data_IF_655688675986
#
_entry.id   IF_655688675986
#
_cell.length_a   1.000
_cell.length_b   1.000
_cell.length_c   1.000
_cell.angle_alpha   90.00
_cell.angle_beta   90.00
_cell.angle_gamma   90.00
#
_symmetry.space_group_name_H-M   'P 1'
#
loop_
_entity.id
_entity.type
_entity.pdbx_description
1 polymer ?
#
# COMPACT_ATOMS: atom_id res chain seq x y z
N UNK A 1 -19.18 23.23 -6.77
CA UNK A 1 -19.75 22.22 -7.54
C UNK A 1 -19.47 20.85 -7.06
N UNK A 2 -20.01 20.89 -5.93
CA UNK A 2 -19.85 19.33 -5.03
C UNK A 2 -21.13 18.47 -4.86
N UNK A 3 -21.38 18.05 -5.28
CA UNK A 3 -22.40 16.86 -5.26
C UNK A 3 -22.43 15.66 -5.63
N UNK A 4 -21.83 15.06 -4.49
CA UNK A 4 -21.58 13.68 -4.02
C UNK A 4 -22.90 12.96 -2.79
N UNK A 5 -24.12 12.29 -3.47
CA UNK A 5 -25.46 11.80 -2.80
C UNK A 5 -24.05 10.59 -2.45
N UNK A 6 -23.82 10.32 -1.48
CA UNK A 6 -23.17 8.89 -1.02
C UNK A 6 -24.38 8.15 -0.69
N UNK A 7 -25.01 7.01 -0.94
CA UNK A 7 -25.90 6.36 -0.96
C UNK A 7 -25.54 5.93 0.24
N UNK A 8 -26.57 5.55 1.01
CA UNK A 8 -26.30 4.76 2.46
C UNK A 8 -26.79 3.46 2.57
N UNK A 9 -26.13 2.88 1.15
CA UNK A 9 -26.08 1.53 0.75
C UNK A 9 -24.46 0.96 0.20
N UNK A 10 -23.65 1.90 0.28
CA UNK A 10 -22.81 1.63 -0.53
C UNK A 10 -21.42 1.73 0.63
N UNK A 11 -21.82 0.94 1.84
CA UNK A 11 -21.09 0.64 2.99
C UNK A 11 -21.18 -0.93 2.55
N UNK A 12 -19.87 -1.11 2.73
CA UNK A 12 -19.23 -2.71 2.57
C UNK A 12 -18.97 -3.17 4.31
N UNK A 13 -19.60 -4.08 4.31
CA UNK A 13 -19.89 -4.61 5.85
C UNK A 13 -19.64 -3.68 6.94
N UNK A 14 -19.88 -2.20 6.91
CA UNK A 14 -20.02 -1.00 7.35
C UNK A 14 -19.17 -0.03 6.85
N UNK A 15 -18.42 -0.61 6.43
CA UNK A 15 -17.08 0.54 5.72
C UNK A 15 -17.49 1.14 4.31
N UNK A 16 -17.20 2.40 4.56
CA UNK A 16 -16.24 3.03 3.15
C UNK A 16 -15.53 2.06 2.50
N UNK A 17 -15.69 2.90 1.25
CA UNK A 17 -14.78 2.15 0.39
C UNK A 17 -13.72 3.54 0.62
N UNK A 18 -13.45 4.39 0.73
CA UNK A 18 -12.21 4.84 1.92
C UNK A 18 -11.58 4.53 2.39
N UNK A 19 -12.52 3.52 3.71
CA UNK A 19 -11.56 3.22 5.07
C UNK A 19 -10.82 1.80 4.06
N UNK A 20 -11.54 1.01 3.43
CA UNK A 20 -11.42 -0.05 2.95
C UNK A 20 -9.80 0.57 1.70
N UNK A 21 -9.88 1.48 1.21
CA UNK A 21 -8.71 1.28 0.50
C UNK A 21 -7.65 2.11 1.36
N UNK A 22 -7.72 2.91 2.26
CA UNK A 22 -6.82 3.57 3.43
C UNK A 22 -6.33 2.29 4.25
N UNK A 23 -6.98 1.35 4.21
CA UNK A 23 -6.95 0.29 5.26
C UNK A 23 -5.28 -0.78 4.15
N UNK A 24 -6.56 -1.10 3.21
CA UNK A 24 -5.34 -2.09 2.17
C UNK A 24 -3.99 -1.11 1.45
N UNK A 25 -4.33 0.21 1.51
CA UNK A 25 -2.89 0.89 1.04
C UNK A 25 -1.85 0.82 2.45
N UNK A 26 -2.28 0.78 3.34
CA UNK A 26 -1.57 0.58 4.59
C UNK A 26 -0.77 -0.76 4.79
N UNK A 27 -1.42 -2.13 4.09
CA UNK A 27 -1.23 -3.46 4.06
C UNK A 27 0.31 -3.59 3.58
N UNK A 28 0.34 -2.43 2.20
CA UNK A 28 1.43 -2.62 1.32
C UNK A 28 2.98 -2.52 1.83
N UNK A 29 2.88 -1.56 3.19
CA UNK A 29 3.80 -1.47 4.08
C UNK A 29 4.23 -2.80 4.37
N UNK A 30 3.87 -3.66 4.47
CA UNK A 30 4.37 -5.31 4.35
C UNK A 30 5.09 -6.09 3.98
N UNK A 31 5.98 -6.11 4.23
CA UNK A 31 6.91 -6.45 2.58
C UNK A 31 6.84 -8.08 2.49
N UNK A 32 6.17 -8.97 3.80
CA UNK A 32 5.72 -10.51 4.00
C UNK A 32 4.17 -10.45 2.97
N UNK A 33 3.67 -9.14 3.17
CA UNK A 33 1.63 -8.84 2.61
C UNK A 33 2.36 -9.10 1.27
N UNK A 34 3.19 -8.00 0.58
CA UNK A 34 3.61 -7.64 -0.99
C UNK A 34 4.13 -9.16 -1.49
N UNK A 35 5.07 -9.94 -0.66
CA UNK A 35 5.24 -11.31 -1.17
C UNK A 35 4.10 -12.17 -1.35
N UNK A 36 3.66 -12.00 -0.34
CA UNK A 36 2.20 -13.20 -0.50
C UNK A 36 1.58 -12.79 -1.87
N UNK A 37 1.58 -11.56 -2.16
CA UNK A 37 0.56 -10.47 -2.95
C UNK A 37 1.02 -11.19 -4.71
N UNK A 38 2.36 -11.23 -4.36
CA UNK A 38 3.08 -11.71 -5.25
C UNK A 38 3.16 -13.34 -6.03
N UNK A 39 3.69 -14.08 -4.55
CA UNK A 39 3.22 -15.41 -5.14
C UNK A 39 2.02 -15.69 -5.58
N UNK A 40 0.79 -15.31 -5.27
CA UNK A 40 -0.35 -15.14 -6.11
C UNK A 40 -0.67 -14.74 -7.07
N UNK A 41 0.67 -14.48 -7.89
CA UNK A 41 0.32 -13.81 -9.76
C UNK A 41 -1.06 -12.40 -9.43
N UNK A 42 -0.55 -12.27 -7.97
CA UNK A 42 -1.83 -10.98 -8.33
C UNK A 42 -1.71 -9.22 -9.26
N UNK A 43 -0.13 -9.86 -8.99
CA UNK A 43 0.64 -8.20 -9.35
C UNK A 43 0.84 -8.80 -11.08
N UNK A 44 0.63 -9.66 -11.43
CA UNK A 44 0.54 -10.11 -12.92
C UNK A 44 -0.48 -9.82 -13.57
N UNK A 45 -1.76 -9.40 -12.88
CA UNK A 45 -3.08 -8.78 -13.43
C UNK A 45 -2.52 -7.23 -13.61
N UNK A 46 -3.67 -6.48 -15.31
CA UNK A 46 -3.32 -5.89 -15.52
C UNK A 46 -4.39 -5.07 -14.57
N UNK A 47 -5.79 -5.21 -14.48
CA UNK A 47 -6.56 -4.45 -13.49
C UNK A 47 -6.38 -4.39 -12.34
N UNK A 48 -4.98 -5.32 -11.83
CA UNK A 48 -4.65 -5.19 -10.13
C UNK A 48 -3.67 -3.56 -10.20
N UNK A 49 -2.85 -4.48 -11.34
CA UNK A 49 -2.17 -3.23 -11.63
C UNK A 49 -2.87 -1.74 -11.82
N UNK A 50 -3.83 -1.21 -12.76
CA UNK A 50 -4.22 -0.08 -12.47
C UNK A 50 -5.37 0.37 -11.40
N UNK A 51 -5.22 -0.77 -10.37
CA UNK A 51 -5.97 -0.39 -9.36
C UNK A 51 -4.77 0.46 -8.30
N UNK A 52 -3.66 -0.09 -8.17
CA UNK A 52 -2.15 0.26 -7.66
C UNK A 52 -2.44 1.83 -8.19
N UNK A 53 -2.34 1.98 -9.26
CA UNK A 53 -1.86 2.95 -9.99
C UNK A 53 -3.56 4.02 -9.55
N UNK A 54 -4.39 3.71 -9.42
CA UNK A 54 -5.61 4.58 -9.17
C UNK A 54 -5.13 4.51 -7.47
N UNK A 55 -5.10 4.25 -6.52
CA UNK A 55 -4.49 4.42 -5.39
C UNK A 55 -3.39 5.49 -5.15
N UNK A 56 -2.82 5.92 -6.22
CA UNK A 56 -1.71 6.69 -5.97
C UNK A 56 -2.39 8.12 -5.52
N UNK A 57 -3.29 8.05 -5.37
CA UNK A 57 -4.18 9.59 -5.09
C UNK A 57 -3.61 9.51 -3.93
N UNK A 58 -3.57 8.21 -2.38
CA UNK A 58 -3.39 8.86 -1.05
C UNK A 58 -2.18 9.63 -0.77
N UNK A 59 -0.50 9.74 -2.34
CA UNK A 59 -0.08 10.57 -2.31
C UNK A 59 -0.26 12.49 -1.94
N UNK A 60 -1.19 12.43 -1.93
CA UNK A 60 -1.85 13.66 -2.22
C UNK A 60 -2.23 14.17 -0.87
N UNK A 61 -1.71 15.39 -0.13
CA UNK A 61 -1.45 15.67 1.73
C UNK A 61 -3.00 15.65 2.09
N UNK A 62 -4.04 16.10 1.47
CA UNK A 62 -5.19 15.91 2.00
C UNK A 62 -5.79 14.78 2.25
N UNK A 63 -5.39 13.42 1.44
CA UNK A 63 -5.23 11.86 1.82
C UNK A 63 -4.06 11.27 2.90
N UNK A 64 -2.78 11.48 2.50
CA UNK A 64 -1.42 11.33 2.73
C UNK A 64 -1.62 11.48 4.72
N UNK A 65 -2.65 12.30 5.30
CA UNK A 65 -2.59 12.52 6.44
C UNK A 65 -3.39 11.21 7.10
N UNK A 66 -4.55 10.54 6.66
CA UNK A 66 -4.41 9.65 7.30
C UNK A 66 -3.75 8.30 7.17
N UNK A 67 -2.74 8.13 6.36
CA UNK A 67 -2.17 6.80 7.05
C UNK A 67 -1.08 7.05 8.10
N UNK A 68 -0.74 5.33 8.76
CA UNK A 68 -0.21 5.81 9.85
C UNK A 68 1.48 6.08 9.34
N UNK A 69 1.96 5.30 8.53
CA UNK A 69 3.63 5.27 8.33
C UNK A 69 3.43 5.39 6.75
N UNK A 70 3.33 6.86 6.31
CA UNK A 70 3.28 7.30 5.29
C UNK A 70 4.37 6.92 4.21
N UNK A 71 5.41 7.32 4.66
CA UNK A 71 6.87 6.55 4.65
C UNK A 71 7.07 5.97 3.62
N UNK A 72 6.90 4.73 4.42
CA UNK A 72 6.97 3.11 3.85
C UNK A 72 5.76 2.74 3.03
N UNK A 73 4.48 3.14 3.45
CA UNK A 73 3.47 3.32 2.78
C UNK A 73 2.87 3.43 1.22
N UNK A 74 3.82 4.84 1.07
CA UNK A 74 4.15 5.33 -0.38
C UNK A 74 5.07 4.95 -0.78
N UNK A 75 6.06 4.52 -0.43
CA UNK A 75 7.27 4.27 -1.06
C UNK A 75 6.57 2.94 -1.85
N UNK A 76 6.11 2.11 -1.26
CA UNK A 76 6.07 0.54 -1.42
C UNK A 76 4.70 1.01 -2.44
N UNK A 77 4.08 1.60 -2.61
CA UNK A 77 2.50 2.11 -3.82
C UNK A 77 3.59 2.36 -5.21
N UNK A 78 4.13 2.86 -4.90
CA UNK A 78 5.22 3.53 -5.73
C UNK A 78 6.17 2.61 -6.61
N UNK A 79 6.62 1.95 -5.71
CA UNK A 79 7.96 0.70 -6.49
C UNK A 79 7.33 -0.44 -7.46
N UNK A 80 5.73 -0.43 -6.31
CA UNK A 80 4.95 -1.54 -7.24
C UNK A 80 4.07 -1.13 -8.82
N UNK A 81 4.49 -0.22 -9.16
CA UNK A 81 4.32 0.78 -10.45
C UNK A 81 5.62 0.19 -11.34
N UNK A 82 6.62 -0.28 -10.71
CA UNK A 82 7.69 -0.48 -11.63
C UNK A 82 7.49 -2.39 -11.96
N UNK A 83 7.30 -2.31 -13.35
CA UNK A 83 6.89 -4.13 -13.59
C UNK A 83 8.52 -5.40 -12.36
N UNK A 84 9.65 -4.74 -13.10
CA UNK A 84 10.69 -4.78 -12.43
C UNK A 84 10.69 -5.45 -10.85
N UNK A 85 10.13 -4.31 -9.77
CA UNK A 85 9.75 -4.42 -8.28
C UNK A 85 8.97 -5.54 -8.37
N UNK A 86 7.51 -5.99 -8.95
CA UNK A 86 6.68 -6.39 -8.79
C UNK A 86 6.88 -7.84 -9.11
N UNK A 87 8.47 -8.42 -10.00
CA UNK A 87 8.82 -9.60 -9.84
C UNK A 87 10.08 -9.68 -9.02
N UNK A 88 10.94 -8.94 -8.70
CA UNK A 88 12.05 -8.98 -7.61
C UNK A 88 10.94 -9.33 -6.39
N UNK A 89 10.01 -8.55 -6.08
CA UNK A 89 9.50 -8.79 -4.53
C UNK A 89 9.43 -10.44 -4.46
N UNK A 90 9.30 -11.58 -5.34
CA UNK A 90 8.67 -12.73 -5.28
C UNK A 90 10.02 -13.15 -4.48
N UNK A 91 11.59 -13.01 -4.74
CA UNK A 91 12.54 -13.15 -3.94
C UNK A 91 13.21 -12.67 -2.24
N UNK A 92 13.04 -13.82 -1.58
CA UNK A 92 12.82 -14.02 -0.36
C UNK A 92 14.13 -13.02 0.33
N UNK A 93 15.18 -12.94 -0.22
CA UNK A 93 16.26 -11.64 -0.12
C UNK A 93 15.90 -10.64 -0.09
N UNK A 94 15.06 -10.16 -0.65
CA UNK A 94 14.31 -8.49 -1.34
C UNK A 94 13.57 -8.33 0.19
N UNK A 95 12.36 -9.50 0.57
CA UNK A 95 12.12 -9.27 1.70
C UNK A 95 12.41 -9.30 2.95
N UNK A 96 13.48 -10.18 3.25
CA UNK A 96 14.01 -9.84 4.21
C UNK A 96 14.76 -8.51 4.06
N UNK A 97 15.48 -8.12 3.61
CA UNK A 97 16.09 -6.79 3.31
C UNK A 97 14.72 -5.82 3.56
N UNK A 98 13.57 -5.70 3.03
CA UNK A 98 12.32 -4.52 3.24
C UNK A 98 11.91 -5.13 4.80
N UNK A 99 11.93 -6.25 5.38
CA UNK A 99 11.49 -6.04 6.28
C UNK A 99 12.73 -5.55 7.59
N UNK A 100 14.00 -5.66 7.06
CA UNK A 100 15.14 -5.16 8.12
C UNK A 100 15.17 -3.74 7.81
N UNK A 101 14.84 -3.18 6.93
CA UNK A 101 14.79 -1.44 6.83
C UNK A 101 13.20 -1.11 7.47
N UNK A 102 12.41 -1.67 7.36
CA UNK A 102 11.02 -1.37 7.96
C UNK A 102 11.29 -1.74 9.57
N UNK A 103 12.13 -2.77 9.88
CA UNK A 103 12.04 -2.98 11.96
C UNK A 103 13.07 -1.38 11.87
N UNK A 104 14.27 -0.96 11.19
CA UNK A 104 15.27 0.21 11.11
C UNK A 104 14.68 1.23 11.85
N UNK A 105 13.52 1.74 10.60
CA UNK A 105 12.98 2.94 10.76
C UNK A 105 11.85 3.12 11.84
N UNK A 106 11.11 1.74 12.42
CA UNK A 106 10.17 1.96 13.61
C UNK A 106 10.73 1.95 14.58
N UNK A 107 12.12 1.48 14.82
CA UNK A 107 12.77 1.94 16.10
C UNK A 107 13.57 3.26 16.17
N UNK A 108 13.08 3.70 17.64
CA UNK A 108 13.86 5.44 17.10
C UNK A 108 14.91 5.20 17.83
N UNK A 109 15.83 5.83 17.07
CA UNK A 109 17.04 6.21 17.06
C UNK A 109 17.60 6.87 18.58
N UNK A 110 18.44 5.50 19.38
CA UNK A 110 18.96 5.90 20.78
C UNK A 110 19.78 7.06 20.25
N UNK A 111 19.58 8.10 20.61
CA UNK A 111 20.35 8.99 20.95
C UNK A 111 21.28 8.81 22.38
N UNK A 112 22.49 8.64 22.01
CA UNK A 112 23.33 8.48 23.43
C UNK A 112 23.85 9.99 23.43
#
# INVERSE_FOLDING_TARGET
MASQSESPNDRYGGFSRFELELEFVQCLANSVYLNYLAVQKTFDKPEFVAYLAYLQYFKQPKYAKYLHHPGPTLRALELLQQERFRQEILHPNLVEVMMMEGLKNALPIKKD
#
